data_IF_161016375993
#
_entry.id   IF_161016375993
#
_cell.length_a   1.000
_cell.length_b   1.000
_cell.length_c   1.000
_cell.angle_alpha   90.00
_cell.angle_beta   90.00
_cell.angle_gamma   90.00
#
_symmetry.space_group_name_H-M   'P 1'
#
loop_
_entity.id
_entity.type
_entity.pdbx_description
1 polymer ?
#
# COMPACT_ATOMS: atom_id res chain seq x y z
N UNK A 1 -26.46 -1.08 12.14
CA UNK A 1 -27.49 -0.44 10.96
C UNK A 1 -26.75 -1.02 9.81
N UNK A 2 -27.22 -1.76 8.80
CA UNK A 2 -27.11 -2.24 7.29
C UNK A 2 -26.62 -1.17 6.10
N UNK A 3 -25.55 0.00 6.69
CA UNK A 3 -25.73 0.54 5.34
C UNK A 3 -25.06 -0.12 4.28
N UNK A 4 -25.71 0.41 3.03
CA UNK A 4 -25.33 -0.46 1.74
C UNK A 4 -24.18 0.05 1.56
N UNK A 5 -24.01 -0.77 0.85
CA UNK A 5 -22.18 -0.50 -0.16
C UNK A 5 -22.14 -0.90 -1.21
N UNK A 6 -20.56 -0.79 -1.69
CA UNK A 6 -20.47 -0.39 -3.16
C UNK A 6 -21.27 -1.92 -3.66
N UNK A 7 -22.22 -2.25 -4.66
CA UNK A 7 -22.22 -1.06 -5.59
C UNK A 7 -23.22 -0.02 -5.33
N UNK A 8 -24.53 -0.21 -4.45
CA UNK A 8 -25.33 0.33 -4.07
C UNK A 8 -24.99 1.77 -3.20
N UNK A 9 -23.98 2.21 -2.81
CA UNK A 9 -23.14 3.05 -2.31
C UNK A 9 -21.89 3.59 -2.94
N UNK A 10 -21.31 4.38 -2.44
CA UNK A 10 -19.95 4.70 -2.13
C UNK A 10 -19.32 4.54 -1.17
N UNK A 11 -20.05 3.75 -0.18
CA UNK A 11 -19.83 3.28 0.98
C UNK A 11 -18.51 2.00 0.97
N UNK A 12 -17.41 1.72 1.54
CA UNK A 12 -16.73 0.70 1.33
C UNK A 12 -16.65 -0.68 1.53
N UNK A 13 -17.18 -1.92 0.90
CA UNK A 13 -17.63 -2.91 1.18
C UNK A 13 -16.81 -4.30 2.18
N UNK A 14 -17.32 -4.54 3.07
CA UNK A 14 -17.00 -5.01 4.13
C UNK A 14 -15.63 -6.30 4.13
N UNK A 15 -15.99 -6.95 2.51
CA UNK A 15 -15.01 -7.39 1.82
C UNK A 15 -13.56 -6.69 1.36
N UNK A 16 -13.38 -5.63 1.55
CA UNK A 16 -12.39 -4.84 0.23
C UNK A 16 -11.67 -4.89 1.34
N UNK A 17 -10.28 -4.82 1.06
CA UNK A 17 -9.03 -4.84 1.71
C UNK A 17 -8.32 -3.19 0.66
N UNK A 18 -7.78 -2.27 1.54
CA UNK A 18 -6.79 -1.14 0.82
C UNK A 18 -5.60 -1.95 0.56
N UNK A 19 -5.14 -1.41 -0.78
CA UNK A 19 -3.71 -1.88 -1.07
C UNK A 19 -2.84 -0.71 -0.94
N UNK A 20 -1.57 -1.12 -0.96
CA UNK A 20 -0.45 -0.24 -0.45
C UNK A 20 0.78 -0.47 -0.50
N UNK A 21 1.77 0.17 -0.89
CA UNK A 21 3.38 -0.17 -0.16
C UNK A 21 4.03 0.21 1.11
N UNK A 22 4.05 -0.95 1.36
CA UNK A 22 4.57 -0.60 2.83
C UNK A 22 6.35 -0.49 2.71
N UNK A 23 6.79 -0.49 1.60
CA UNK A 23 8.33 -0.16 1.71
C UNK A 23 8.58 1.42 1.71
N UNK A 24 9.63 1.74 1.97
CA UNK A 24 10.01 3.45 1.94
C UNK A 24 10.86 3.58 1.57
N UNK A 25 11.84 2.86 0.66
CA UNK A 25 12.54 3.47 -0.53
C UNK A 25 11.70 4.29 -1.43
N UNK A 26 12.53 5.42 -1.55
CA UNK A 26 11.82 5.82 -2.55
C UNK A 26 12.39 5.27 -4.51
N UNK A 27 11.51 5.60 -5.08
CA UNK A 27 12.14 5.21 -6.80
C UNK A 27 12.54 3.42 -6.34
N UNK A 28 13.41 3.08 -6.84
CA UNK A 28 14.19 1.18 -7.62
C UNK A 28 14.29 1.04 -6.07
N UNK A 29 14.10 0.42 -5.14
CA UNK A 29 14.66 0.46 -4.08
C UNK A 29 16.45 -0.46 -4.14
N UNK A 30 16.60 -1.18 -5.26
CA UNK A 30 17.82 -1.66 -5.73
C UNK A 30 18.89 -0.59 -6.32
N UNK A 31 18.13 0.55 -7.06
CA UNK A 31 19.64 1.40 -7.68
C UNK A 31 19.53 2.74 -6.78
N UNK A 32 19.30 3.29 -5.62
CA UNK A 32 19.51 4.32 -4.94
C UNK A 32 19.90 5.22 -5.54
N UNK A 33 19.70 6.54 -5.90
CA UNK A 33 19.90 7.61 -6.35
C UNK A 33 20.28 7.82 -8.01
N UNK A 34 20.34 5.93 -8.52
CA UNK A 34 20.82 5.71 -9.97
C UNK A 34 19.31 6.06 -10.76
N UNK A 35 19.94 5.74 -11.93
CA UNK A 35 18.52 5.41 -13.33
C UNK A 35 18.77 3.88 -13.24
N UNK A 36 16.90 3.63 -12.94
CA UNK A 36 16.75 1.96 -13.12
C UNK A 36 17.40 1.12 -14.99
N UNK A 37 18.35 1.68 -15.14
CA UNK A 37 18.78 1.22 -16.57
C UNK A 37 19.19 -0.53 -16.50
N UNK A 38 19.28 -0.85 -17.60
CA UNK A 38 19.46 -2.52 -17.76
C UNK A 38 20.64 -2.80 -17.33
N UNK A 39 21.95 -1.82 -17.56
CA UNK A 39 22.89 -1.54 -17.51
C UNK A 39 23.77 -0.75 -16.08
N UNK A 40 22.79 -0.31 -15.36
CA UNK A 40 23.32 -0.38 -14.19
C UNK A 40 22.95 -0.86 -12.93
N UNK A 41 24.87 -0.88 -12.51
CA UNK A 41 24.74 -2.05 -11.58
C UNK A 41 23.61 -1.91 -10.07
N UNK A 42 23.28 -2.75 -9.41
CA UNK A 42 22.15 -3.12 -8.12
C UNK A 42 22.74 -2.83 -7.36
N UNK A 43 22.96 -2.12 -6.17
CA UNK A 43 23.66 -1.82 -5.40
C UNK A 43 23.11 -2.69 -3.57
N UNK A 44 21.84 -2.88 -4.01
CA UNK A 44 21.23 -3.18 -2.70
C UNK A 44 20.66 -4.52 -3.41
N UNK A 45 20.30 -5.24 -1.70
CA UNK A 45 19.61 -6.71 -1.95
C UNK A 45 18.43 -6.56 -1.04
N UNK A 46 17.64 -7.65 -1.32
CA UNK A 46 16.52 -7.73 -0.32
C UNK A 46 16.67 -7.43 1.24
N UNK A 47 17.74 -8.50 1.28
CA UNK A 47 18.55 -8.37 2.88
C UNK A 47 18.87 -7.42 3.26
N UNK A 48 19.50 -6.17 2.77
CA UNK A 48 19.91 -5.17 3.11
C UNK A 48 18.99 -4.09 3.17
N UNK A 49 18.12 -3.76 2.01
CA UNK A 49 17.22 -3.18 2.60
C UNK A 49 16.07 -3.39 3.84
N UNK A 50 16.04 -4.72 4.31
CA UNK A 50 15.35 -5.34 5.40
C UNK A 50 16.27 -4.27 6.18
N UNK A 51 17.45 -4.54 6.47
CA UNK A 51 18.66 -4.41 7.49
C UNK A 51 18.54 -2.75 7.47
N UNK A 52 18.65 -2.05 6.55
CA UNK A 52 18.31 0.00 6.68
C UNK A 52 17.33 -0.37 7.01
N UNK A 53 15.71 -1.14 7.22
CA UNK A 53 14.07 -0.74 7.88
C UNK A 53 13.66 -0.03 6.72
N UNK A 54 13.83 0.15 5.32
CA UNK A 54 13.56 -0.01 4.12
C UNK A 54 12.47 -0.88 3.50
N UNK A 55 12.71 -2.32 4.16
CA UNK A 55 11.32 -2.99 3.56
C UNK A 55 10.87 -3.41 4.91
N UNK A 56 9.57 -4.40 4.87
CA UNK A 56 9.37 -4.75 6.52
C UNK A 56 10.05 -6.01 6.19
N UNK A 57 10.27 -6.29 7.71
CA UNK A 57 11.23 -7.54 7.98
C UNK A 57 10.32 -8.64 8.91
N UNK A 58 8.85 -8.31 8.86
CA UNK A 58 7.88 -9.41 8.99
C UNK A 58 6.77 -9.29 8.66
N UNK A 59 5.80 -10.36 8.17
CA UNK A 59 4.35 -10.45 7.11
C UNK A 59 3.58 -9.23 7.38
N UNK A 60 3.09 -8.46 6.53
CA UNK A 60 2.22 -7.79 6.28
C UNK A 60 1.09 -8.06 5.24
N UNK A 61 -0.12 -7.87 5.70
CA UNK A 61 -1.45 -8.39 4.74
C UNK A 61 -2.28 -7.71 5.28
N UNK A 62 -2.96 -6.55 4.26
CA UNK A 62 -4.43 -5.67 4.37
C UNK A 62 -5.41 -7.04 4.61
N UNK A 63 -6.27 -6.34 5.42
CA UNK A 63 -7.93 -7.48 5.48
C UNK A 63 -9.25 -6.48 5.32
N UNK A 64 -10.27 -7.37 5.25
CA UNK A 64 -11.35 -5.98 5.17
C UNK A 64 -12.06 -6.07 6.33
N UNK A 65 -13.10 -4.87 6.71
CA UNK A 65 -13.41 -4.73 8.30
C UNK A 65 -14.02 -6.11 8.86
N UNK A 66 -15.09 -6.52 7.37
CA UNK A 66 -15.82 -8.26 8.19
C UNK A 66 -14.77 -9.18 8.63
N UNK A 67 -13.46 -9.32 7.86
CA UNK A 67 -12.42 -10.22 9.12
C UNK A 67 -11.80 -9.44 10.25
N UNK A 68 -11.41 -8.29 10.28
CA UNK A 68 -11.01 -7.55 11.24
C UNK A 68 -12.19 -7.78 12.65
N UNK A 69 -13.17 -7.54 12.08
CA UNK A 69 -14.30 -7.99 13.28
C UNK A 69 -14.66 -9.06 13.94
N UNK A 70 -14.60 -10.20 12.83
CA UNK A 70 -14.27 -11.47 12.67
C UNK A 70 -12.98 -11.77 14.09
N UNK A 71 -12.04 -11.07 13.82
CA UNK A 71 -10.45 -11.14 14.81
C UNK A 71 -10.81 -10.67 15.54
N UNK A 72 -11.12 -9.48 16.06
CA UNK A 72 -11.35 -9.14 17.25
C UNK A 72 -12.53 -9.75 17.76
N UNK A 73 -13.58 -10.42 17.46
CA UNK A 73 -14.49 -11.08 18.47
C UNK A 73 -14.06 -12.58 18.61
N UNK A 74 -12.84 -12.92 18.37
CA UNK A 74 -12.28 -14.24 18.60
C UNK A 74 -11.29 -14.01 19.81
N UNK A 75 -10.64 -12.41 19.64
CA UNK A 75 -9.69 -12.52 20.67
C UNK A 75 -10.34 -12.36 22.08
N UNK A 76 -9.49 -13.14 23.19
CA UNK A 76 -9.92 -13.51 24.50
C UNK A 76 -9.69 -12.21 25.47
N UNK A 77 -8.75 -11.15 25.26
CA UNK A 77 -8.41 -10.19 26.06
C UNK A 77 -9.17 -9.18 27.27
N UNK A 78 -9.09 -8.09 27.36
CA UNK A 78 -9.80 -6.80 28.01
C UNK A 78 -10.39 -6.22 26.85
N UNK A 79 -11.81 -5.85 27.02
CA UNK A 79 -12.50 -4.52 25.80
C UNK A 79 -11.48 -3.60 26.44
N UNK A 80 -11.71 -2.64 25.08
CA UNK A 80 -11.27 -1.39 25.17
C UNK A 80 -12.08 -0.74 26.09
N UNK A 81 -11.46 0.28 27.08
CA UNK A 81 -12.67 0.90 27.38
C UNK A 81 -12.46 2.56 26.96
N UNK A 82 -11.19 3.07 25.93
CA UNK A 82 -10.51 4.21 25.45
C UNK A 82 -11.29 4.59 24.29
N UNK A 83 -12.52 5.70 24.28
CA UNK A 83 -13.07 6.23 23.83
C UNK A 83 -12.47 6.33 22.06
N UNK A 84 -11.32 7.05 22.47
CA UNK A 84 -10.61 7.60 20.75
C UNK A 84 -9.91 6.21 20.44
N UNK A 85 -9.92 5.02 20.76
CA UNK A 85 -9.21 3.55 20.25
C UNK A 85 -10.82 2.96 19.98
N UNK A 86 -12.09 2.78 19.78
CA UNK A 86 -13.12 2.56 19.62
C UNK A 86 -13.82 2.69 18.10
N UNK A 87 -13.45 2.80 16.99
CA UNK A 87 -14.05 2.54 15.70
C UNK A 87 -15.38 2.01 15.36
N UNK A 88 -16.06 1.85 14.75
CA UNK A 88 -17.01 1.05 13.69
C UNK A 88 -17.70 -0.48 13.78
N UNK A 89 -16.64 -1.14 14.25
CA UNK A 89 -16.52 -2.41 14.95
C UNK A 89 -17.43 -2.50 15.74
N UNK A 90 -18.20 -4.03 16.33
CA UNK A 90 -19.07 -4.21 17.73
C UNK A 90 -18.00 -4.31 18.65
N UNK A 91 -16.94 -4.77 18.71
CA UNK A 91 -16.09 -4.81 19.86
C UNK A 91 -14.28 -4.84 19.31
N UNK A 92 -13.98 -4.12 20.42
CA UNK A 92 -12.50 -3.96 20.17
C UNK A 92 -11.80 -4.55 21.82
N UNK A 93 -10.80 -5.55 21.57
CA UNK A 93 -9.99 -6.18 22.80
C UNK A 93 -8.42 -5.83 22.64
N UNK A 94 -8.13 -5.48 23.89
CA UNK A 94 -6.45 -5.87 24.20
C UNK A 94 -5.80 -6.85 24.49
N UNK A 95 -4.57 -7.18 23.59
CA UNK A 95 -4.38 -8.80 24.11
C UNK A 95 -5.71 -9.90 23.40
N UNK A 96 -4.60 -10.70 23.33
CA UNK A 96 -5.04 -12.01 22.99
C UNK A 96 -4.17 -13.19 23.58
N UNK A 97 -4.85 -14.44 23.95
CA UNK A 97 -3.80 -15.58 24.25
C UNK A 97 -4.25 -16.86 23.01
N UNK A 98 -5.04 -16.30 22.34
CA UNK A 98 -5.59 -16.84 20.89
C UNK A 98 -4.75 -16.34 19.91
N UNK A 99 -4.73 -17.75 19.13
CA UNK A 99 -3.41 -17.91 17.99
C UNK A 99 -4.06 -18.01 16.67
N UNK A 100 -3.52 -17.02 15.45
CA UNK A 100 -4.22 -16.87 14.36
C UNK A 100 -3.28 -17.66 13.55
N UNK A 101 -2.70 -18.22 12.10
CA UNK A 101 -1.72 -18.21 11.27
C UNK A 101 -1.78 -17.59 10.18
N UNK A 102 -1.07 -16.28 10.10
CA UNK A 102 -1.07 -15.60 9.24
C UNK A 102 -0.12 -16.14 7.85
N UNK A 103 -0.50 -16.58 6.20
CA UNK A 103 0.11 -17.05 5.64
C UNK A 103 0.25 -16.42 4.76
N UNK A 104 1.98 -15.57 3.97
CA UNK A 104 1.78 -14.35 3.18
C UNK A 104 2.92 -14.91 2.09
N UNK A 105 2.25 -15.06 0.93
CA UNK A 105 3.13 -15.45 -0.17
C UNK A 105 3.23 -14.79 -1.36
N UNK A 106 3.73 -13.63 -0.87
CA UNK A 106 4.33 -12.25 -1.85
C UNK A 106 5.68 -12.52 -2.29
N UNK A 107 6.04 -12.51 -3.36
CA UNK A 107 7.40 -12.06 -4.05
C UNK A 107 7.82 -10.98 -4.57
N UNK A 108 9.19 -10.67 -4.86
CA UNK A 108 9.85 -9.52 -5.35
C UNK A 108 9.57 -9.69 -6.79
N UNK A 109 9.32 -8.81 -7.69
CA UNK A 109 9.81 -9.67 -8.58
C UNK A 109 10.37 -8.30 -9.60
N UNK A 110 11.30 -8.25 -10.43
CA UNK A 110 11.95 -6.98 -11.23
C UNK A 110 10.92 -6.93 -12.68
N UNK A 111 10.09 -5.91 -12.48
CA UNK A 111 9.44 -5.72 -13.80
C UNK A 111 9.73 -4.19 -14.50
N UNK A 112 9.46 -4.28 -15.77
CA UNK A 112 9.49 -3.01 -16.82
C UNK A 112 8.56 -2.01 -16.53
N UNK A 113 9.01 -1.11 -16.14
CA UNK A 113 7.73 -0.05 -16.01
C UNK A 113 8.04 1.28 -17.30
N UNK A 114 7.37 1.63 -17.62
CA UNK A 114 7.21 2.47 -18.59
C UNK A 114 6.58 3.66 -18.34
N UNK A 115 7.16 5.16 -18.38
CA UNK A 115 6.65 6.72 -18.46
C UNK A 115 6.85 6.65 -19.49
N UNK A 116 5.37 8.02 -20.09
CA UNK A 116 5.33 8.45 -21.56
C UNK A 116 5.55 10.03 -20.92
N UNK A 117 6.28 10.47 -22.14
CA UNK A 117 6.88 12.42 -22.24
C UNK A 117 6.17 12.35 -23.23
N UNK A 118 5.81 13.78 -23.57
CA UNK A 118 5.07 14.22 -24.41
C UNK A 118 5.92 15.64 -24.23
N UNK A 119 6.41 16.42 -24.92
CA UNK A 119 7.42 17.81 -25.30
C UNK A 119 6.60 18.65 -26.04
N UNK A 120 6.18 19.73 -26.02
CA UNK A 120 5.56 20.96 -26.30
C UNK A 120 6.83 22.00 -26.08
N UNK A 121 7.74 22.48 -27.67
CA UNK A 121 8.45 23.49 -27.48
C UNK A 121 8.12 24.45 -27.23
N UNK A 122 8.51 25.52 -26.24
CA UNK A 122 8.22 26.69 -26.48
C UNK A 122 9.17 27.54 -27.60
N UNK A 123 8.38 28.36 -27.86
CA UNK A 123 8.58 29.32 -28.83
C UNK A 123 9.75 30.46 -28.54
N UNK A 124 10.02 30.95 -27.63
CA UNK A 124 10.67 31.99 -26.99
C UNK A 124 12.31 31.22 -26.13
N UNK A 125 11.67 30.59 -25.03
CA UNK A 125 12.59 30.10 -24.07
C UNK A 125 12.35 28.70 -24.14
N UNK A 126 12.61 27.50 -25.14
CA UNK A 126 12.80 26.09 -25.66
C UNK A 126 13.24 25.36 -24.56
N UNK A 127 14.37 26.22 -23.53
CA UNK A 127 15.27 25.56 -22.80
C UNK A 127 14.99 25.52 -20.96
N UNK A 128 13.48 26.44 -21.35
CA UNK A 128 12.97 26.61 -19.97
C UNK A 128 12.00 25.35 -19.43
N UNK A 129 11.58 24.85 -18.90
CA UNK A 129 10.62 23.66 -18.46
C UNK A 129 9.57 23.92 -17.75
N UNK A 130 7.94 23.98 -17.95
CA UNK A 130 7.33 23.95 -17.22
C UNK A 130 6.77 21.90 -17.39
N UNK A 131 6.57 21.60 -15.91
CA UNK A 131 6.43 19.90 -15.97
C UNK A 131 4.99 19.91 -15.53
N UNK A 132 4.22 18.83 -16.04
CA UNK A 132 2.71 18.38 -15.78
C UNK A 132 2.84 16.82 -15.42
N UNK A 133 3.03 16.62 -14.71
CA UNK A 133 2.55 15.09 -14.42
C UNK A 133 1.81 14.41 -13.95
N UNK A 134 1.27 13.08 -14.04
CA UNK A 134 0.29 12.16 -13.25
C UNK A 134 0.88 10.49 -13.88
N UNK A 135 0.62 10.03 -13.03
CA UNK A 135 0.94 8.36 -12.61
C UNK A 135 -0.48 7.50 -13.30
N UNK A 136 0.23 6.64 -13.84
CA UNK A 136 -0.78 5.92 -14.70
C UNK A 136 -1.27 4.72 -14.13
N UNK A 137 -0.37 3.86 -13.51
CA UNK A 137 -0.12 2.96 -12.67
C UNK A 137 -1.57 2.94 -11.37
N UNK A 138 -2.57 1.69 -11.72
CA UNK A 138 -3.60 1.76 -10.39
C UNK A 138 -3.33 0.27 -9.89
N UNK A 139 -3.97 0.15 -7.93
CA UNK A 139 -3.86 -1.43 -7.53
C UNK A 139 -5.28 -1.90 -8.16
N UNK A 140 -5.85 -1.29 -8.62
CA UNK A 140 -7.21 -2.06 -9.07
C UNK A 140 -7.91 -0.91 -10.08
N UNK A 141 -9.51 -1.66 -10.39
CA UNK A 141 -10.13 -0.50 -11.94
C UNK A 141 -10.70 0.27 -11.04
N UNK A 142 -10.02 1.35 -11.37
CA UNK A 142 -10.18 2.98 -11.38
C UNK A 142 -11.34 3.73 -11.37
N UNK A 143 -12.29 4.15 -10.58
CA UNK A 143 -13.47 5.34 -10.71
C UNK A 143 -13.24 6.46 -9.44
N UNK A 144 -11.77 6.05 -8.52
CA UNK A 144 -11.69 7.12 -7.75
C UNK A 144 -10.18 6.91 -6.97
N UNK A 145 -9.13 7.81 -6.75
CA UNK A 145 -8.32 7.61 -6.31
C UNK A 145 -7.18 6.38 -6.57
N UNK A 146 -6.55 6.75 -7.60
CA UNK A 146 -5.62 5.51 -7.71
C UNK A 146 -4.35 6.34 -6.90
N UNK A 147 -3.56 5.36 -6.55
CA UNK A 147 -2.63 5.16 -5.34
C UNK A 147 -0.98 4.42 -5.93
N UNK A 148 -0.03 5.60 -5.75
CA UNK A 148 1.06 4.48 -6.41
C UNK A 148 1.58 3.39 -5.50
N UNK A 149 2.66 2.79 -6.01
CA UNK A 149 3.03 1.56 -4.91
C UNK A 149 4.57 2.04 -4.93
#
# INVERSE_FOLDING_TARGET
RCFQTFPHSSSLPGSAAQRGSVGRAPGDPLTPLFPALPYVTRTETIESLRRKKLLPGIPVTPIGYDDAQRIMEYMDGPTVTRSDWIGGLSTYRWLSRRKFQLNVRSRFAKRTITNIIAVLEGSEEPDRWVMLGNHVDAWGKVGGFSMTA
#
